data_IF_732365598119
#
_entry.id   IF_732365598119
#
_cell.length_a   1.000
_cell.length_b   1.000
_cell.length_c   1.000
_cell.angle_alpha   90.00
_cell.angle_beta   90.00
_cell.angle_gamma   90.00
#
_symmetry.space_group_name_H-M   'P 1'
#
loop_
_entity.id
_entity.type
_entity.pdbx_description
1 polymer ?
#
# COMPACT_ATOMS: atom_id res chain seq x y z
N UNK A 1 -62.57 -3.78 21.19
CA UNK A 1 -61.40 -4.85 21.31
C UNK A 1 -60.81 -4.58 22.46
N UNK A 2 -60.53 -5.87 23.45
CA UNK A 2 -60.28 -5.55 25.18
C UNK A 2 -58.79 -4.86 25.13
N UNK A 3 -59.20 -4.17 26.57
CA UNK A 3 -58.14 -3.04 26.78
C UNK A 3 -56.74 -3.92 26.93
N UNK A 4 -56.79 -4.60 27.23
CA UNK A 4 -55.19 -5.64 27.25
C UNK A 4 -54.81 -6.17 26.12
N UNK A 5 -55.39 -5.74 24.72
CA UNK A 5 -54.73 -6.22 23.31
C UNK A 5 -54.19 -4.77 23.07
N UNK A 6 -54.49 -3.62 22.96
CA UNK A 6 -54.50 -2.22 22.64
C UNK A 6 -52.90 -2.15 23.42
N UNK A 7 -52.75 -1.84 24.89
CA UNK A 7 -51.67 -2.06 25.75
C UNK A 7 -50.38 -2.80 25.59
N UNK A 8 -50.96 -4.09 24.65
CA UNK A 8 -49.70 -4.86 23.94
C UNK A 8 -49.37 -4.57 22.38
N UNK A 9 -50.56 -4.37 21.79
CA UNK A 9 -49.85 -3.15 20.61
C UNK A 9 -48.65 -2.21 20.92
N UNK A 10 -49.40 -0.94 21.75
CA UNK A 10 -48.23 -0.46 22.31
C UNK A 10 -47.02 -0.60 22.48
N UNK A 11 -47.07 -1.14 23.64
CA UNK A 11 -45.56 -1.88 23.85
C UNK A 11 -44.90 -2.54 22.89
N UNK A 12 -45.51 -3.18 21.92
CA UNK A 12 -44.28 -3.93 20.55
C UNK A 12 -43.86 -2.73 19.63
N UNK A 13 -45.02 -1.67 19.38
CA UNK A 13 -44.85 -0.45 18.43
C UNK A 13 -43.53 0.45 19.47
N UNK A 14 -43.62 0.74 20.42
CA UNK A 14 -42.77 1.24 21.60
C UNK A 14 -41.25 0.62 21.43
N UNK A 15 -41.43 -0.85 21.45
CA UNK A 15 -39.97 -1.62 21.22
C UNK A 15 -39.28 -1.63 20.09
N UNK A 16 -40.56 -1.68 19.36
CA UNK A 16 -39.95 -2.02 17.67
C UNK A 16 -39.46 -0.34 17.00
N UNK A 17 -40.14 0.75 17.91
CA UNK A 17 -39.93 2.48 17.55
C UNK A 17 -38.18 2.10 17.67
N UNK A 18 -38.07 2.11 19.49
CA UNK A 18 -36.42 1.81 19.58
C UNK A 18 -35.69 1.41 19.86
N UNK A 19 -35.82 0.16 18.90
CA UNK A 19 -34.73 -1.11 17.67
C UNK A 19 -34.58 -0.24 16.87
N UNK A 20 -35.58 0.10 16.00
CA UNK A 20 -35.47 1.02 14.68
C UNK A 20 -34.47 2.14 14.38
N UNK A 21 -34.64 3.29 15.94
CA UNK A 21 -33.86 4.23 16.32
C UNK A 21 -32.44 3.77 17.13
N UNK A 22 -31.96 2.54 17.47
CA UNK A 22 -30.73 1.86 17.96
C UNK A 22 -30.06 1.55 16.14
N UNK A 23 -30.64 0.94 15.74
CA UNK A 23 -30.32 0.35 14.10
C UNK A 23 -29.99 1.35 13.61
N UNK A 24 -30.54 2.74 13.54
CA UNK A 24 -30.60 3.46 12.23
C UNK A 24 -29.21 4.49 13.27
N UNK A 25 -29.24 4.28 14.73
CA UNK A 25 -27.97 4.72 15.20
C UNK A 25 -26.61 4.13 14.88
N UNK A 26 -26.42 2.77 14.91
CA UNK A 26 -25.76 1.63 14.44
C UNK A 26 -25.29 2.00 13.09
N UNK A 27 -26.19 2.61 12.25
CA UNK A 27 -25.77 2.11 10.94
C UNK A 27 -25.29 3.73 10.07
N UNK A 28 -25.89 4.58 11.00
CA UNK A 28 -25.03 6.30 10.60
C UNK A 28 -23.72 5.98 11.71
N UNK A 29 -23.46 5.51 12.97
CA UNK A 29 -21.86 5.24 13.45
C UNK A 29 -21.02 4.55 11.81
N UNK A 30 -21.40 3.41 11.93
CA UNK A 30 -21.06 2.77 10.68
C UNK A 30 -20.51 3.75 9.05
N UNK A 31 -21.40 4.20 8.85
CA UNK A 31 -21.49 5.03 7.72
C UNK A 31 -19.92 5.72 8.08
N UNK A 32 -20.34 7.08 9.08
CA UNK A 32 -19.12 7.28 9.56
C UNK A 32 -18.24 6.95 9.71
N UNK A 33 -17.88 6.23 10.09
CA UNK A 33 -16.70 5.22 10.57
C UNK A 33 -15.71 4.71 9.10
N UNK A 34 -16.58 4.11 8.46
CA UNK A 34 -16.30 4.38 7.00
C UNK A 34 -15.93 5.21 6.30
N UNK A 35 -16.74 6.05 6.42
CA UNK A 35 -16.39 7.69 5.62
C UNK A 35 -14.63 7.91 6.08
N UNK A 36 -14.51 8.07 7.47
CA UNK A 36 -13.43 8.45 7.57
C UNK A 36 -12.51 7.10 7.96
N UNK A 37 -12.46 6.36 7.61
CA UNK A 37 -11.18 5.38 7.48
C UNK A 37 -11.09 5.48 5.83
N UNK A 38 -12.10 5.52 5.44
CA UNK A 38 -11.67 5.81 3.43
C UNK A 38 -10.90 6.74 3.28
N UNK A 39 -11.40 8.21 3.94
CA UNK A 39 -10.29 9.45 3.99
C UNK A 39 -9.08 9.09 4.63
N UNK A 40 -9.18 8.38 5.50
CA UNK A 40 -7.45 8.44 6.03
C UNK A 40 -6.90 7.17 5.29
N UNK A 41 -7.49 6.37 4.55
CA UNK A 41 -6.43 6.01 3.64
C UNK A 41 -6.01 6.20 2.22
N UNK A 42 -6.72 7.45 2.27
CA UNK A 42 -5.92 8.71 1.00
C UNK A 42 -5.11 9.03 1.57
N UNK A 43 -4.91 9.40 2.67
CA UNK A 43 -3.55 10.07 3.56
C UNK A 43 -2.95 9.18 4.19
N UNK A 44 -2.48 8.07 4.65
CA UNK A 44 -1.87 6.94 5.24
C UNK A 44 -2.08 5.74 4.61
N UNK A 45 -0.65 5.10 4.34
CA UNK A 45 -0.27 3.67 4.39
C UNK A 45 0.09 2.74 5.27
N UNK A 46 0.21 2.18 5.50
CA UNK A 46 0.15 1.22 7.09
C UNK A 46 1.15 0.06 6.12
N UNK A 47 2.66 0.39 6.02
CA UNK A 47 3.50 -0.74 6.23
C UNK A 47 3.53 -1.83 7.22
N UNK A 48 3.33 -3.13 6.28
CA UNK A 48 3.15 -4.50 7.41
C UNK A 48 4.33 -5.64 6.79
N UNK A 49 4.78 -4.86 5.65
CA UNK A 49 6.11 -5.86 5.34
C UNK A 49 7.58 -5.31 5.24
N UNK A 50 8.42 -6.41 5.64
CA UNK A 50 9.27 -5.53 5.61
C UNK A 50 10.88 -5.14 4.86
N UNK A 51 10.29 -4.93 3.79
CA UNK A 51 10.80 -4.11 2.84
C UNK A 51 11.02 -2.70 3.09
N UNK A 52 10.69 -2.08 4.01
CA UNK A 52 10.87 -0.86 4.86
C UNK A 52 10.62 -0.91 6.10
N UNK A 53 10.76 0.01 6.97
CA UNK A 53 10.04 0.40 8.36
C UNK A 53 9.29 -0.30 8.58
N UNK A 54 8.65 -1.45 9.70
CA UNK A 54 7.33 -1.41 9.65
C UNK A 54 6.68 -0.17 9.97
N UNK A 55 5.02 0.27 9.64
CA UNK A 55 4.67 1.44 10.77
C UNK A 55 3.93 2.45 9.44
N UNK A 56 2.98 3.78 10.41
CA UNK A 56 2.77 4.24 9.53
C UNK A 56 3.03 5.40 8.69
N UNK A 57 2.68 5.56 7.29
CA UNK A 57 3.29 6.57 6.17
C UNK A 57 2.31 7.61 5.88
N UNK A 58 2.61 8.96 5.92
CA UNK A 58 1.84 9.52 5.54
C UNK A 58 1.98 9.67 3.92
N UNK A 59 1.00 9.82 3.13
CA UNK A 59 0.89 9.68 1.87
C UNK A 59 1.04 11.37 1.15
N UNK A 60 1.96 11.85 0.38
CA UNK A 60 1.97 13.20 0.08
C UNK A 60 1.91 13.27 -1.62
N UNK A 61 1.44 13.96 -1.52
CA UNK A 61 0.97 14.78 -3.11
C UNK A 61 3.01 14.38 -4.15
N UNK A 62 2.84 13.95 -5.46
CA UNK A 62 4.23 13.19 -6.12
C UNK A 62 3.70 14.79 -6.94
N UNK A 63 5.00 15.73 -7.09
CA UNK A 63 5.17 16.87 -8.29
C UNK A 63 6.12 16.48 -9.43
N UNK A 64 6.85 14.96 -9.13
CA UNK A 64 6.90 14.99 -10.27
C UNK A 64 8.76 14.78 -10.26
N UNK A 65 9.21 15.73 -8.97
CA UNK A 65 10.48 15.51 -8.35
C UNK A 65 10.65 14.26 -7.61
N UNK A 66 11.66 13.40 -7.67
CA UNK A 66 12.12 12.31 -7.49
C UNK A 66 13.51 12.43 -6.62
N UNK A 67 14.35 11.36 -5.64
CA UNK A 67 15.59 11.80 -4.98
C UNK A 67 15.66 10.10 -4.42
N UNK A 68 17.03 9.55 -4.52
CA UNK A 68 16.86 7.99 -4.11
C UNK A 68 16.87 8.38 -2.79
N UNK A 69 16.43 7.39 -2.13
CA UNK A 69 15.82 6.83 -1.19
C UNK A 69 13.90 7.11 -0.56
N UNK A 70 13.65 8.47 -1.14
CA UNK A 70 12.13 8.40 -1.68
C UNK A 70 11.08 7.27 -1.54
N UNK A 71 10.60 7.45 -0.55
CA UNK A 71 9.25 6.03 -0.92
C UNK A 71 8.07 6.60 -1.75
N UNK A 72 7.92 5.97 -2.66
CA UNK A 72 7.10 5.80 -3.70
C UNK A 72 5.90 4.83 -3.14
N UNK A 73 4.76 5.18 -3.70
CA UNK A 73 3.73 4.14 -3.56
C UNK A 73 3.31 4.24 -5.61
N UNK A 74 2.80 3.37 -6.13
CA UNK A 74 2.54 2.80 -7.65
C UNK A 74 1.67 1.34 -7.59
N UNK A 75 0.91 1.37 -8.65
CA UNK A 75 0.67 0.15 -8.95
C UNK A 75 1.30 -0.72 -9.64
N UNK A 76 1.66 -2.08 -9.41
CA UNK A 76 2.50 -3.04 -9.79
C UNK A 76 1.19 -3.41 -11.05
N UNK A 77 1.77 -4.30 -12.18
CA UNK A 77 0.79 -4.80 -12.89
C UNK A 77 0.29 -5.68 -12.78
N UNK A 78 -0.83 -6.54 -12.65
CA UNK A 78 -1.69 -7.59 -12.44
C UNK A 78 -0.72 -8.59 -12.70
N UNK A 79 -0.06 -9.14 -13.34
CA UNK A 79 0.98 -10.40 -13.83
C UNK A 79 2.09 -10.48 -12.27
N UNK A 80 1.97 -9.55 -11.78
CA UNK A 80 3.15 -9.38 -10.41
C UNK A 80 2.32 -9.61 -9.36
N UNK A 81 0.82 -9.27 -9.38
CA UNK A 81 0.27 -8.84 -8.06
C UNK A 81 0.43 -10.23 -7.33
N UNK A 82 0.29 -11.67 -8.07
CA UNK A 82 -0.03 -12.93 -7.32
C UNK A 82 1.43 -13.12 -6.81
N UNK A 83 2.64 -12.20 -7.11
CA UNK A 83 3.95 -12.53 -6.39
C UNK A 83 4.70 -12.18 -5.43
N UNK A 84 3.50 -11.28 -4.61
CA UNK A 84 3.37 -10.12 -3.60
C UNK A 84 3.13 -10.83 -2.36
N UNK A 85 3.53 -10.76 -1.27
CA UNK A 85 3.39 -10.85 -0.32
C UNK A 85 1.95 -10.11 0.20
N UNK A 86 1.09 -9.18 -0.60
CA UNK A 86 -0.02 -8.34 -0.62
C UNK A 86 -1.33 -8.84 -1.90
N UNK A 87 -0.70 -10.23 -1.83
CA UNK A 87 -1.58 -11.02 -3.09
C UNK A 87 -3.04 -11.17 -2.60
N UNK A 88 -3.82 -10.36 -3.35
CA UNK A 88 -5.36 -10.46 -3.05
C UNK A 88 -5.98 -9.46 -2.16
N UNK A 89 -5.18 -8.42 -1.79
CA UNK A 89 -5.66 -7.38 -1.22
C UNK A 89 -5.23 -5.88 -2.08
N UNK A 90 -6.16 -4.91 -1.37
CA UNK A 90 -5.92 -3.47 -1.60
C UNK A 90 -4.95 -2.74 -1.79
N UNK A 91 -3.64 -3.22 -0.61
CA UNK A 91 -2.78 -2.56 -0.30
C UNK A 91 -1.68 -2.45 -1.65
N UNK A 92 -1.48 -1.11 -1.55
CA UNK A 92 -0.61 -0.75 -2.99
C UNK A 92 0.95 -1.00 -2.47
N UNK A 93 1.94 -1.64 -3.16
CA UNK A 93 3.44 -1.18 -2.35
C UNK A 93 4.09 -0.21 -2.14
N UNK A 94 4.92 0.12 -1.08
CA UNK A 94 5.79 1.53 -0.87
C UNK A 94 7.10 0.80 -0.87
N UNK A 95 7.88 1.07 -1.95
CA UNK A 95 9.15 1.08 -2.12
C UNK A 95 10.13 2.15 -1.97
N UNK A 96 11.34 1.78 -1.77
CA UNK A 96 12.33 3.47 -1.97
C UNK A 96 13.00 3.25 -3.42
N UNK A 97 12.64 4.24 -3.85
CA UNK A 97 13.68 4.78 -5.50
C UNK A 97 15.32 4.60 -4.98
N UNK A 98 15.62 3.91 -5.70
CA UNK A 98 16.87 3.24 -5.82
C UNK A 98 17.79 3.98 -6.45
N UNK A 99 17.24 3.90 -8.01
CA UNK A 99 18.38 4.34 -9.43
C UNK A 99 17.72 5.04 -10.07
N UNK A 100 18.23 6.05 -11.22
CA UNK A 100 17.37 6.78 -12.05
C UNK A 100 17.88 6.56 -13.33
N UNK A 101 18.10 6.74 -14.96
CA UNK A 101 18.18 6.84 -15.86
C UNK A 101 19.82 6.94 -15.61
N UNK A 102 20.30 8.10 -15.31
CA UNK A 102 21.80 8.38 -15.33
C UNK A 102 22.94 7.55 -14.28
N UNK A 103 22.01 6.70 -13.64
CA UNK A 103 22.75 5.49 -12.73
C UNK A 103 22.95 4.50 -13.17
N UNK A 104 24.57 4.02 -12.92
CA UNK A 104 25.15 2.97 -13.51
C UNK A 104 24.38 1.46 -12.76
N UNK A 105 23.54 0.61 -13.32
CA UNK A 105 23.07 -0.24 -12.74
C UNK A 105 23.32 -1.82 -13.51
N UNK A 106 24.48 -2.70 -12.50
CA UNK A 106 24.80 -3.87 -12.81
C UNK A 106 24.34 -4.98 -12.20
N UNK A 107 24.10 -6.03 -12.48
CA UNK A 107 23.82 -7.69 -12.00
C UNK A 107 25.07 -8.42 -12.17
N UNK A 108 25.91 -8.43 -11.43
CA UNK A 108 26.85 -9.23 -10.78
C UNK A 108 26.60 -10.87 -10.60
N UNK A 109 26.52 -12.10 -11.41
CA UNK A 109 26.02 -13.05 -10.62
C UNK A 109 24.39 -13.01 -10.30
N UNK A 110 23.93 -13.25 -9.24
CA UNK A 110 22.57 -13.28 -8.62
C UNK A 110 22.34 -12.17 -7.44
N UNK A 111 23.31 -10.90 -7.82
CA UNK A 111 23.47 -9.76 -7.06
C UNK A 111 22.97 -8.95 -8.10
N UNK A 112 22.66 -7.39 -7.72
CA UNK A 112 22.28 -6.10 -8.06
C UNK A 112 23.13 -4.93 -7.06
N UNK A 113 23.46 -4.23 -8.20
CA UNK A 113 24.02 -3.10 -7.73
C UNK A 113 24.03 -1.82 -8.51
N UNK A 114 23.81 -1.05 -7.83
CA UNK A 114 24.23 0.77 -7.99
C UNK A 114 25.02 1.71 -7.68
N UNK A 115 25.16 2.44 -8.77
CA UNK A 115 26.61 2.82 -8.96
C UNK A 115 27.89 2.20 -7.83
N UNK A 116 27.93 0.74 -7.57
CA UNK A 116 28.67 0.14 -7.03
C UNK A 116 28.26 -0.61 -6.15
N UNK A 117 27.09 -0.14 -4.87
CA UNK A 117 26.45 -0.01 -3.83
C UNK A 117 25.79 -1.40 -4.21
N UNK A 118 25.63 -2.38 -3.11
CA UNK A 118 25.23 -3.42 -3.26
C UNK A 118 23.40 -3.71 -2.91
N UNK A 119 22.66 -3.98 -3.42
CA UNK A 119 21.64 -3.52 -2.89
C UNK A 119 20.31 -5.15 -2.99
N UNK A 120 21.53 -6.36 -2.99
CA UNK A 120 21.11 -7.61 -2.67
C UNK A 120 20.90 -9.04 -3.61
N UNK A 121 20.11 -9.49 -3.22
CA UNK A 121 20.34 -11.21 -3.96
C UNK A 121 19.13 -10.78 -4.89
N UNK A 122 18.85 -11.37 -6.45
CA UNK A 122 17.82 -12.01 -7.05
C UNK A 122 18.09 -13.34 -6.84
N UNK A 123 16.36 -13.58 -6.10
CA UNK A 123 16.50 -15.46 -6.02
C UNK A 123 16.24 -15.62 -7.71
N UNK A 124 17.00 -16.62 -7.19
CA UNK A 124 16.54 -17.53 -9.08
C UNK A 124 15.38 -18.10 -8.82
N UNK A 125 14.56 -18.50 -8.22
CA UNK A 125 13.52 -19.41 -8.28
C UNK A 125 11.90 -18.25 -8.49
N UNK A 126 12.68 -16.89 -8.72
CA UNK A 126 11.62 -16.15 -9.12
C UNK A 126 12.03 -15.25 -10.59
N UNK A 127 11.62 -15.47 -11.53
CA UNK A 127 11.72 -14.58 -13.09
C UNK A 127 12.38 -13.18 -12.83
N UNK A 128 13.05 -12.58 -13.39
CA UNK A 128 13.58 -11.21 -13.13
C UNK A 128 13.42 -10.86 -14.34
N UNK A 129 12.51 -9.77 -14.46
CA UNK A 129 12.07 -9.00 -16.19
C UNK A 129 13.18 -8.06 -15.81
N UNK A 130 13.79 -7.39 -15.11
CA UNK A 130 14.69 -6.21 -15.29
C UNK A 130 16.01 -6.74 -16.20
N UNK A 131 16.41 -5.83 -17.03
CA UNK A 131 17.27 -6.07 -18.08
C UNK A 131 18.59 -5.13 -18.21
N UNK A 132 18.72 -4.48 -16.46
CA UNK A 132 19.91 -4.10 -16.77
C UNK A 132 20.08 -2.66 -16.56
N UNK A 133 18.62 -1.93 -17.76
CA UNK A 133 18.66 -0.60 -18.15
C UNK A 133 17.16 -0.17 -17.58
N UNK A 134 17.25 1.29 -17.09
CA UNK A 134 16.44 2.10 -17.08
C UNK A 134 15.78 3.16 -17.62
N UNK A 135 15.12 3.34 -18.19
CA UNK A 135 14.63 4.68 -19.39
C UNK A 135 14.26 5.58 -18.34
N UNK A 136 14.63 7.11 -19.06
CA UNK A 136 14.99 8.38 -18.67
C UNK A 136 13.01 8.80 -18.34
N UNK A 137 11.92 7.96 -18.50
CA UNK A 137 11.15 8.55 -17.90
C UNK A 137 10.47 7.09 -16.75
N UNK A 138 11.63 6.71 -16.48
CA UNK A 138 11.61 5.29 -15.12
C UNK A 138 12.36 5.67 -13.70
N UNK A 139 12.10 5.07 -12.84
CA UNK A 139 12.89 4.68 -12.08
C UNK A 139 12.99 3.51 -11.26
N UNK A 140 14.02 3.00 -10.50
CA UNK A 140 14.06 1.21 -9.82
C UNK A 140 13.75 1.77 -8.88
N UNK A 141 12.93 0.94 -8.16
CA UNK A 141 12.95 0.83 -6.88
C UNK A 141 13.75 -0.97 -6.01
N UNK A 142 14.58 -0.59 -5.41
CA UNK A 142 14.74 -1.53 -4.15
C UNK A 142 15.42 -1.37 -3.19
N UNK A 143 14.32 -2.14 -2.22
CA UNK A 143 14.91 -2.62 -1.19
C UNK A 143 16.07 -3.51 -0.90
N UNK A 144 17.51 -3.13 0.31
CA UNK A 144 17.86 -4.20 0.66
C UNK A 144 17.66 -4.72 1.93
N UNK A 145 16.71 -5.01 2.15
CA UNK A 145 15.77 -6.39 2.62
C UNK A 145 16.06 -7.26 2.16
N UNK A 146 16.05 -8.26 2.29
CA UNK A 146 16.35 -9.80 1.40
C UNK A 146 15.01 -10.46 1.30
N UNK A 147 14.96 -10.56 0.03
CA UNK A 147 13.40 -11.78 -0.53
C UNK A 147 12.54 -10.55 -0.32
N UNK A 148 12.88 -9.35 -0.45
CA UNK A 148 11.64 -8.68 -1.04
C UNK A 148 11.76 -8.17 -2.68
N UNK A 149 10.16 -8.25 -2.47
CA UNK A 149 9.81 -8.38 -3.97
C UNK A 149 9.73 -7.01 -4.56
N UNK A 150 10.79 -6.51 -5.06
CA UNK A 150 10.50 -5.07 -5.95
C UNK A 150 11.18 -5.02 -7.59
N UNK A 151 12.09 -3.92 -7.56
CA UNK A 151 12.03 -3.52 -9.22
C UNK A 151 13.22 -4.67 -9.50
N UNK A 152 13.84 -5.62 -8.70
CA UNK A 152 14.74 -6.94 -9.44
C UNK A 152 13.99 -7.93 -10.36
N UNK A 153 12.78 -7.91 -9.81
CA UNK A 153 11.65 -8.79 -10.82
C UNK A 153 10.34 -7.77 -11.69
N UNK A 154 10.29 -6.78 -11.45
CA UNK A 154 9.02 -6.56 -12.32
C UNK A 154 9.55 -5.08 -13.32
N UNK A 155 10.81 -4.75 -12.72
CA UNK A 155 11.49 -3.67 -13.86
C UNK A 155 11.76 -2.27 -12.95
N UNK A 156 11.98 -1.58 -14.10
CA UNK A 156 11.74 0.07 -13.68
C UNK A 156 10.44 0.39 -13.98
N UNK A 157 9.98 1.12 -13.02
CA UNK A 157 8.66 1.58 -13.06
C UNK A 157 8.64 2.85 -13.45
N UNK A 158 7.73 3.26 -14.44
CA UNK A 158 7.27 4.68 -15.04
C UNK A 158 7.33 5.73 -14.00
N UNK A 159 7.31 7.02 -14.35
CA UNK A 159 7.54 7.91 -13.25
C UNK A 159 5.61 8.61 -13.31
N UNK A 160 5.21 8.25 -14.41
CA UNK A 160 3.37 8.52 -14.81
C UNK A 160 2.99 7.27 -13.84
N UNK A 161 3.48 6.01 -13.30
CA UNK A 161 2.78 5.77 -12.65
C UNK A 161 3.01 5.73 -11.13
N UNK A 162 3.68 6.64 -10.90
CA UNK A 162 3.91 6.78 -9.50
C UNK A 162 2.79 7.67 -9.18
N UNK A 163 2.05 7.14 -8.17
CA UNK A 163 0.64 8.04 -7.60
C UNK A 163 1.08 8.93 -6.28
N UNK A 164 1.92 8.68 -5.54
CA UNK A 164 2.22 9.46 -4.60
C UNK A 164 3.87 9.26 -3.84
N UNK A 165 4.34 10.23 -2.96
CA UNK A 165 5.05 9.60 -1.82
C UNK A 165 4.63 9.32 -0.67
N UNK A 166 5.31 8.57 0.06
CA UNK A 166 5.42 8.41 1.32
C UNK A 166 6.49 8.60 2.39
N UNK A 167 5.81 9.40 3.42
CA UNK A 167 7.21 9.46 4.59
C UNK A 167 6.65 8.95 5.84
N UNK A 168 7.55 8.04 6.35
CA UNK A 168 7.77 7.75 7.40
C UNK A 168 6.90 8.65 8.96
N UNK A 169 5.81 8.23 9.31
CA UNK A 169 5.26 9.25 10.51
C UNK A 169 5.48 8.25 11.71
N UNK A 170 5.36 7.07 12.19
CA UNK A 170 5.29 6.34 12.90
C UNK A 170 5.97 4.79 12.53
N UNK A 171 6.94 4.53 13.56
CA UNK A 171 7.32 3.45 12.81
C UNK A 171 7.31 2.00 14.65
N UNK A 172 6.70 1.15 13.89
CA UNK A 172 6.10 -0.03 14.33
C UNK A 172 8.02 -0.51 14.91
N UNK A 173 8.49 -0.32 16.13
CA UNK A 173 9.44 -1.08 17.42
C UNK A 173 8.42 -2.40 18.00
N UNK A 174 8.74 -3.10 17.33
CA UNK A 174 8.42 -4.66 17.55
C UNK A 174 9.57 -5.70 17.64
#
# INVERSE_FOLDING_TARGET
MPKEIKKWEEIVDIRTKKFNLIMLSVSIFLAITFTVLHLLSNIYVINVTPSIPLGIYKLEKFDGMLKKGDLVVYEVDDKYKNLTSIKGTMFKPVKPVAAFYEDKVEIKGNRIYVNGEDYGEIFPEISSNFNGKIKEDEVLTLSKVRGTFDGRYYGAIKKSKIEKKARLIYEFRI
#
